data_IF_401694663585
#
_entry.id   IF_401694663585
#
_cell.length_a   1.000
_cell.length_b   1.000
_cell.length_c   1.000
_cell.angle_alpha   90.00
_cell.angle_beta   90.00
_cell.angle_gamma   90.00
#
_symmetry.space_group_name_H-M   'P 1'
#
loop_
_entity.id
_entity.type
_entity.pdbx_description
1 polymer ?
#
# COMPACT_ATOMS: atom_id res chain seq x y z
N UNK A 1 41.67 22.76 36.89
CA UNK A 1 40.97 22.03 37.17
C UNK A 1 39.46 22.00 36.39
N UNK A 2 38.76 23.39 36.06
CA UNK A 2 37.63 23.53 35.36
C UNK A 2 37.26 23.48 33.95
N UNK A 3 38.63 23.80 33.29
CA UNK A 3 38.30 24.18 31.55
C UNK A 3 38.04 22.56 31.13
N UNK A 4 38.86 21.85 31.75
CA UNK A 4 38.97 20.07 30.86
C UNK A 4 37.32 19.66 31.00
N UNK A 5 36.85 19.94 32.15
CA UNK A 5 35.62 18.96 32.82
C UNK A 5 34.40 19.98 31.66
N UNK A 6 34.86 21.38 31.55
CA UNK A 6 33.62 21.92 30.33
C UNK A 6 33.59 21.47 28.93
N UNK A 7 34.73 21.28 28.69
CA UNK A 7 35.52 20.66 27.08
C UNK A 7 34.84 18.90 27.00
N UNK A 8 35.35 18.43 27.80
CA UNK A 8 34.99 17.06 28.08
C UNK A 8 32.97 17.08 28.07
N UNK A 9 32.63 17.89 28.47
CA UNK A 9 31.04 17.96 28.36
C UNK A 9 30.84 17.90 27.51
N UNK A 10 31.13 19.18 26.64
CA UNK A 10 30.92 19.71 25.39
C UNK A 10 31.06 18.74 24.32
N UNK A 11 32.12 18.03 24.65
CA UNK A 11 32.42 16.53 23.70
C UNK A 11 31.86 15.65 23.34
N UNK A 12 31.25 15.64 24.43
CA UNK A 12 30.19 14.21 24.74
C UNK A 12 28.84 15.10 24.42
N UNK A 13 28.41 16.21 24.56
CA UNK A 13 26.90 16.38 24.33
C UNK A 13 27.14 16.67 22.70
N UNK A 14 28.04 16.76 21.76
CA UNK A 14 28.43 16.89 20.29
C UNK A 14 28.32 15.74 19.89
N UNK A 15 28.88 14.61 20.47
CA UNK A 15 28.87 13.00 20.18
C UNK A 15 27.60 12.72 20.31
N UNK A 16 27.01 12.88 21.39
CA UNK A 16 25.06 12.82 21.64
C UNK A 16 24.51 13.05 20.49
N UNK A 17 24.81 14.40 19.78
CA UNK A 17 24.01 15.36 18.81
C UNK A 17 24.41 14.34 17.60
N UNK A 18 25.57 13.96 16.97
CA UNK A 18 25.88 13.59 16.20
C UNK A 18 25.54 12.12 16.09
N UNK A 19 25.15 11.41 17.07
CA UNK A 19 25.09 9.87 17.49
C UNK A 19 23.42 10.21 16.87
N UNK A 20 22.68 10.94 17.42
CA UNK A 20 21.11 11.27 16.94
C UNK A 20 20.92 11.54 16.03
N UNK A 21 21.89 12.48 14.97
CA UNK A 21 21.43 12.91 13.75
C UNK A 21 21.81 12.03 12.79
N UNK A 22 22.88 10.90 13.06
CA UNK A 22 23.09 9.51 12.27
C UNK A 22 22.03 8.64 12.40
N UNK A 23 21.43 8.51 13.28
CA UNK A 23 20.29 7.93 13.41
C UNK A 23 18.84 7.96 12.99
N UNK A 24 18.75 9.39 13.01
CA UNK A 24 17.17 9.90 12.03
C UNK A 24 18.06 9.85 11.46
N UNK A 25 18.92 10.16 10.06
CA UNK A 25 19.07 10.11 8.65
C UNK A 25 18.93 8.48 8.59
N UNK A 26 19.50 7.24 9.46
CA UNK A 26 19.31 5.74 9.12
C UNK A 26 17.45 5.65 8.64
N UNK A 27 16.84 6.13 9.80
CA UNK A 27 15.29 6.13 9.77
C UNK A 27 14.45 6.27 8.68
N UNK A 28 15.56 7.99 8.10
CA UNK A 28 14.59 8.49 7.14
C UNK A 28 15.18 7.60 5.85
N UNK A 29 16.21 7.32 5.74
CA UNK A 29 16.31 6.22 4.47
C UNK A 29 15.73 5.08 4.67
N UNK A 30 15.99 4.63 5.61
CA UNK A 30 14.79 3.16 5.56
C UNK A 30 13.27 3.44 5.16
N UNK A 31 12.54 4.79 6.01
CA UNK A 31 11.55 5.15 5.70
C UNK A 31 11.38 5.91 3.81
N UNK A 32 12.30 6.10 3.68
CA UNK A 32 12.40 6.75 2.17
C UNK A 32 12.42 5.43 1.17
N UNK A 33 13.22 4.28 1.27
CA UNK A 33 13.34 2.88 0.71
C UNK A 33 11.83 2.07 0.40
N UNK A 34 11.58 2.54 1.61
CA UNK A 34 10.21 1.86 2.32
C UNK A 34 8.62 2.82 1.53
N UNK A 35 8.61 4.22 1.07
CA UNK A 35 7.73 4.82 0.69
C UNK A 35 7.50 4.36 -1.23
N UNK A 36 6.79 5.13 -1.49
CA UNK A 36 6.57 5.11 -2.75
C UNK A 36 7.21 6.21 -3.43
N UNK A 37 7.83 7.21 -2.68
CA UNK A 37 8.73 8.21 -3.66
C UNK A 37 9.84 7.26 -3.94
N UNK A 38 10.71 6.79 -3.81
CA UNK A 38 12.01 5.65 -4.12
C UNK A 38 11.12 4.96 -5.60
N UNK A 39 10.15 4.71 -5.69
CA UNK A 39 9.89 4.13 -6.99
C UNK A 39 8.60 5.16 -7.70
N UNK A 40 8.77 6.39 -7.69
CA UNK A 40 8.10 6.95 -8.77
C UNK A 40 9.07 7.00 -10.00
N UNK A 41 8.11 7.17 -11.12
CA UNK A 41 8.42 6.74 -12.33
C UNK A 41 9.75 7.91 -12.75
N UNK A 42 10.94 7.17 -12.46
CA UNK A 42 12.03 7.83 -13.68
C UNK A 42 11.33 8.20 -15.10
N UNK A 43 12.50 8.96 -16.09
CA UNK A 43 12.43 8.68 -17.24
C UNK A 43 12.54 7.37 -18.06
N UNK A 44 11.43 6.39 -18.72
CA UNK A 44 12.43 5.55 -18.86
C UNK A 44 12.73 5.41 -20.58
N UNK A 45 13.78 5.23 -20.30
CA UNK A 45 14.02 4.95 -22.27
C UNK A 45 13.40 3.57 -22.57
N UNK A 46 13.37 3.72 -23.92
CA UNK A 46 12.82 3.11 -24.65
C UNK A 46 13.18 1.45 -24.79
N UNK A 47 14.28 1.12 -24.78
CA UNK A 47 15.29 0.16 -24.93
C UNK A 47 15.72 -0.28 -22.92
N UNK A 48 15.08 0.44 -21.78
CA UNK A 48 15.81 0.00 -20.90
C UNK A 48 14.92 -1.17 -20.23
N UNK A 49 15.65 -2.21 -19.38
CA UNK A 49 15.18 -3.72 -18.80
C UNK A 49 14.52 -3.12 -17.52
N UNK A 50 12.93 -2.96 -17.96
CA UNK A 50 12.14 -2.22 -16.91
C UNK A 50 10.38 -3.28 -16.79
N UNK A 51 9.95 -3.11 -15.18
CA UNK A 51 8.77 -3.40 -15.35
C UNK A 51 7.69 -2.70 -15.63
N UNK A 52 6.43 -3.37 -16.71
CA UNK A 52 5.57 -2.54 -16.67
C UNK A 52 4.57 -1.51 -15.51
N UNK A 53 4.92 -2.01 -14.21
CA UNK A 53 4.59 -1.61 -13.21
C UNK A 53 5.67 -2.26 -11.58
N UNK A 54 5.87 -0.92 -10.83
CA UNK A 54 6.81 -1.28 -9.56
C UNK A 54 6.24 -0.88 -8.85
N UNK A 55 5.05 -0.61 -8.22
CA UNK A 55 4.05 -0.67 -7.36
C UNK A 55 2.46 -0.99 -7.80
N UNK A 56 1.54 -1.75 -7.26
CA UNK A 56 0.53 -2.16 -7.26
C UNK A 56 -0.57 -2.21 -6.91
N UNK A 57 -1.68 -1.81 -6.45
CA UNK A 57 -2.93 -2.40 -5.43
C UNK A 57 -3.65 -3.17 -6.02
N UNK A 58 -4.02 -4.24 -5.50
CA UNK A 58 -4.92 -5.24 -5.74
C UNK A 58 -5.88 -5.63 -4.80
N UNK A 59 -7.17 -5.76 -5.33
CA UNK A 59 -8.25 -6.25 -4.37
C UNK A 59 -8.01 -7.57 -4.24
N UNK A 60 -8.43 -8.18 -2.82
CA UNK A 60 -8.31 -9.66 -2.57
C UNK A 60 -8.84 -10.34 -3.69
N UNK A 61 -8.35 -11.40 -4.71
CA UNK A 61 -8.82 -11.72 -5.51
C UNK A 61 -9.19 -11.51 -7.08
N UNK A 62 -8.21 -10.10 -6.95
CA UNK A 62 -7.43 -9.61 -8.42
C UNK A 62 -6.75 -10.41 -8.72
N UNK A 63 -6.44 -10.44 -10.42
CA UNK A 63 -5.13 -10.80 -10.56
C UNK A 63 -4.67 -9.70 -11.60
N UNK A 64 -3.08 -9.37 -11.76
CA UNK A 64 -2.72 -8.54 -12.41
C UNK A 64 -1.40 -9.33 -13.51
N UNK A 65 -1.32 -8.73 -14.80
CA UNK A 65 -0.01 -9.49 -15.59
C UNK A 65 1.14 -8.09 -15.50
N UNK A 66 2.04 -8.74 -15.05
CA UNK A 66 3.22 -8.34 -14.62
C UNK A 66 4.49 -8.67 -15.77
N UNK A 67 4.87 -8.18 -16.66
CA UNK A 67 6.01 -8.53 -17.47
C UNK A 67 6.97 -6.93 -17.37
N UNK A 68 7.87 -8.01 -18.25
CA UNK A 68 9.37 -7.15 -18.46
C UNK A 68 9.38 -6.62 -19.60
N UNK A 69 9.79 -5.32 -19.52
CA UNK A 69 10.34 -4.93 -21.07
C UNK A 69 11.76 -5.33 -20.92
N UNK A 70 11.95 -5.61 -22.16
CA UNK A 70 13.44 -6.25 -22.18
C UNK A 70 13.72 -6.87 -23.54
N UNK A 71 14.81 -6.91 -24.38
CA UNK A 71 14.92 -8.10 -25.45
C UNK A 71 15.47 -9.30 -25.35
N UNK A 72 14.81 -10.26 -25.56
CA UNK A 72 15.20 -11.67 -26.12
C UNK A 72 15.99 -12.21 -24.46
N UNK A 73 15.54 -11.93 -23.17
CA UNK A 73 15.83 -12.42 -21.97
C UNK A 73 14.78 -13.46 -21.43
N UNK A 74 15.13 -14.66 -20.97
CA UNK A 74 14.32 -15.45 -20.10
C UNK A 74 14.11 -14.54 -19.05
N UNK A 75 12.89 -14.74 -18.56
CA UNK A 75 12.57 -13.79 -16.99
C UNK A 75 12.09 -15.00 -16.20
N UNK A 76 12.54 -14.86 -14.60
CA UNK A 76 11.94 -16.13 -13.47
C UNK A 76 11.40 -15.22 -12.74
N UNK A 77 10.19 -15.06 -12.23
CA UNK A 77 9.31 -14.36 -11.66
C UNK A 77 9.50 -15.40 -9.66
N UNK A 78 9.27 -14.71 -9.26
CA UNK A 78 9.19 -15.28 -7.38
C UNK A 78 8.77 -14.22 -6.41
N UNK A 79 7.94 -14.73 -5.67
CA UNK A 79 6.59 -13.62 -4.02
C UNK A 79 8.27 -13.93 -3.27
N UNK A 80 8.18 -12.39 -2.52
CA UNK A 80 8.80 -12.35 -1.38
C UNK A 80 7.88 -13.25 -0.06
N UNK A 81 6.44 -13.41 -0.38
CA UNK A 81 5.05 -13.43 0.51
C UNK A 81 3.84 -14.17 -0.32
N UNK A 82 4.35 -15.29 -0.86
CA UNK A 82 2.96 -16.16 -1.56
C UNK A 82 1.54 -16.18 -0.92
N UNK A 83 2.12 -16.29 0.69
CA UNK A 83 0.11 -16.02 1.41
C UNK A 83 -0.50 -14.65 1.01
N UNK A 84 0.51 -13.81 0.62
CA UNK A 84 -0.27 -12.30 0.36
C UNK A 84 -0.29 -12.20 -1.50
N UNK A 85 0.60 -12.63 -1.73
CA UNK A 85 0.50 -12.53 -3.38
C UNK A 85 1.35 -13.67 -4.24
N UNK A 86 0.52 -14.47 -5.01
CA UNK A 86 1.33 -15.22 -6.14
C UNK A 86 1.75 -15.04 -7.10
N UNK A 87 2.55 -15.64 -7.91
CA UNK A 87 3.15 -14.91 -9.14
C UNK A 87 3.41 -16.47 -10.05
N UNK A 88 2.82 -16.89 -11.66
CA UNK A 88 2.97 -17.98 -12.04
C UNK A 88 4.10 -17.68 -12.99
N UNK A 89 4.95 -18.73 -13.97
CA UNK A 89 6.04 -18.95 -14.92
C UNK A 89 5.62 -17.42 -15.69
N UNK A 90 4.21 -17.11 -16.23
CA UNK A 90 3.62 -15.98 -17.13
C UNK A 90 3.66 -14.72 -16.54
N UNK A 91 4.59 -14.78 -15.40
CA UNK A 91 3.99 -13.17 -14.84
C UNK A 91 2.63 -12.68 -14.06
N UNK A 92 1.65 -13.65 -14.31
CA UNK A 92 0.25 -13.38 -13.84
C UNK A 92 0.12 -13.48 -12.34
N UNK A 93 0.28 -12.06 -11.25
CA UNK A 93 0.11 -12.09 -10.09
C UNK A 93 -1.08 -11.98 -9.32
N UNK A 94 -1.72 -13.38 -8.61
CA UNK A 94 -2.53 -12.99 -7.82
C UNK A 94 -2.69 -12.38 -6.73
N UNK A 95 -3.65 -12.29 -6.02
CA UNK A 95 -3.70 -11.71 -5.02
C UNK A 95 -4.43 -11.97 -4.09
N UNK A 96 -4.13 -13.24 -3.27
CA UNK A 96 -4.71 -13.94 -2.05
C UNK A 96 -5.21 -13.42 -0.55
N UNK A 97 -4.25 -12.70 0.10
CA UNK A 97 -4.59 -11.99 0.82
C UNK A 97 -4.12 -10.76 1.47
N UNK A 98 -5.02 -9.75 2.39
CA UNK A 98 -4.26 -8.49 2.22
C UNK A 98 -3.22 -8.20 2.79
N UNK A 99 -1.86 -7.30 2.45
CA UNK A 99 -1.28 -7.28 2.76
C UNK A 99 0.47 -6.63 1.90
N UNK A 100 1.29 -6.94 2.26
CA UNK A 100 2.47 -6.06 1.39
C UNK A 100 2.87 -7.47 0.98
N UNK A 101 3.77 -7.61 -0.26
CA UNK A 101 4.41 -8.67 -1.50
C UNK A 101 5.19 -7.82 -2.10
N UNK A 102 6.80 -8.83 -2.19
CA UNK A 102 7.64 -8.10 -3.27
C UNK A 102 7.12 -9.00 -4.34
N UNK A 103 6.84 -9.05 -5.72
CA UNK A 103 7.28 -9.79 -6.74
C UNK A 103 8.35 -9.48 -7.50
N UNK A 104 9.52 -10.56 -7.84
CA UNK A 104 10.83 -10.38 -7.80
C UNK A 104 10.84 -10.66 -9.64
N UNK A 105 10.93 -9.96 -10.94
CA UNK A 105 11.33 -10.26 -11.75
C UNK A 105 13.32 -10.40 -12.07
N UNK A 106 13.46 -11.73 -11.98
CA UNK A 106 14.66 -12.12 -12.19
C UNK A 106 15.36 -12.20 -13.34
N UNK A 107 16.24 -11.58 -14.60
CA UNK A 107 16.73 -11.28 -15.51
C UNK A 107 18.65 -11.20 -15.44
N UNK A 108 18.66 -12.44 -15.71
CA UNK A 108 20.04 -13.07 -15.34
C UNK A 108 20.49 -12.88 -13.94
N UNK A 109 21.61 -11.38 -13.92
CA UNK A 109 21.85 -10.97 -12.62
C UNK A 109 21.28 -10.13 -12.00
N UNK A 110 20.50 -9.38 -12.62
CA UNK A 110 19.48 -8.26 -12.37
C UNK A 110 17.94 -8.62 -11.82
N UNK A 111 17.83 -7.86 -10.51
CA UNK A 111 16.76 -8.40 -9.87
C UNK A 111 15.42 -7.22 -9.79
N UNK A 112 14.25 -7.04 -10.85
CA UNK A 112 13.32 -5.92 -10.57
C UNK A 112 12.74 -6.23 -9.69
N UNK A 113 12.11 -5.07 -8.93
CA UNK A 113 10.97 -5.21 -8.17
C UNK A 113 9.56 -4.61 -8.38
N UNK A 114 8.94 -5.44 -8.47
CA UNK A 114 7.44 -5.18 -8.25
C UNK A 114 6.39 -5.01 -6.80
N UNK A 115 6.05 -4.07 -6.04
CA UNK A 115 5.68 -3.91 -4.63
C UNK A 115 4.55 -4.18 -4.84
N UNK A 116 3.37 -5.36 -4.49
CA UNK A 116 2.36 -5.79 -4.61
C UNK A 116 1.27 -5.19 -3.43
N UNK A 117 0.41 -4.26 -2.79
CA UNK A 117 -0.15 -4.12 -2.05
C UNK A 117 -1.91 -4.38 -2.24
N UNK A 118 -1.58 -5.82 -1.14
CA UNK A 118 -2.92 -6.39 -1.17
C UNK A 118 -4.29 -5.55 -0.23
N UNK A 119 -5.38 -5.20 -0.91
CA UNK A 119 -6.30 -4.78 -0.32
C UNK A 119 -8.18 -5.14 0.18
N UNK A 120 -8.76 -5.21 1.04
CA UNK A 120 -10.03 -5.95 1.03
C UNK A 120 -10.61 -5.32 1.67
N UNK A 121 -12.15 -4.99 1.56
CA UNK A 121 -12.93 -4.37 3.24
C UNK A 121 -13.16 -5.33 3.70
N UNK A 122 -13.84 -4.74 5.39
CA UNK A 122 -13.98 -5.86 6.23
C UNK A 122 -15.43 -6.25 6.35
N UNK A 123 -15.87 -5.60 5.61
CA UNK A 123 -17.61 -5.99 5.27
C UNK A 123 -17.74 -5.61 3.58
N UNK A 124 -18.40 -6.39 2.79
CA UNK A 124 -18.97 -5.96 1.27
C UNK A 124 -20.52 -6.16 1.68
N UNK A 125 -21.31 -6.14 2.73
CA UNK A 125 -22.61 -5.68 2.41
C UNK A 125 -22.48 -5.72 3.71
N UNK A 126 -23.72 -5.02 4.07
CA UNK A 126 -24.47 -4.45 5.66
C UNK A 126 -25.61 -4.37 5.80
N UNK A 127 -26.64 -5.12 7.00
CA UNK A 127 -27.65 -4.81 7.13
C UNK A 127 -27.75 -4.18 8.37
N UNK A 128 -28.57 -2.77 8.53
CA UNK A 128 -28.20 -1.57 9.21
C UNK A 128 -29.41 -1.33 9.49
N UNK A 129 -30.07 -1.09 11.17
CA UNK A 129 -31.30 -0.50 11.48
C UNK A 129 -31.15 1.23 10.87
N UNK A 130 -32.35 1.87 11.12
CA UNK A 130 -32.22 3.30 11.03
C UNK A 130 -31.27 4.08 12.39
N UNK A 131 -31.02 4.56 12.11
CA UNK A 131 -29.30 5.32 13.46
C UNK A 131 -28.40 4.56 13.29
N UNK A 132 -28.58 3.24 13.02
CA UNK A 132 -27.26 2.29 13.53
C UNK A 132 -25.58 2.82 13.00
N UNK A 133 -25.03 3.25 13.12
CA UNK A 133 -23.65 2.92 12.81
C UNK A 133 -22.47 2.12 13.07
N UNK A 134 -21.73 1.91 11.75
CA UNK A 134 -20.84 1.15 11.40
C UNK A 134 -19.32 1.51 10.98
N UNK A 135 -18.38 1.10 11.43
CA UNK A 135 -16.78 1.27 10.84
C UNK A 135 -16.86 0.59 9.94
N UNK A 136 -16.58 1.05 8.20
CA UNK A 136 -15.99 0.19 7.46
C UNK A 136 -14.61 0.64 6.92
N UNK A 137 -14.20 -0.55 6.94
CA UNK A 137 -12.41 -0.93 6.82
C UNK A 137 -11.89 -1.27 5.87
N UNK A 138 -10.82 -0.47 5.13
CA UNK A 138 -10.35 -1.10 4.04
C UNK A 138 -9.09 -2.35 5.15
N UNK A 139 -8.96 -3.21 5.00
CA UNK A 139 -7.67 -4.50 5.41
C UNK A 139 -6.77 -4.16 4.29
N UNK A 140 -5.44 -4.54 4.91
CA UNK A 140 -4.44 -3.98 4.36
C UNK A 140 -3.69 -3.06 5.08
N UNK A 141 -1.84 -2.67 3.89
CA UNK A 141 -1.56 -1.81 4.21
C UNK A 141 -2.11 -0.09 4.20
N UNK A 142 -1.50 0.65 5.48
CA UNK A 142 -1.99 1.58 5.43
C UNK A 142 -1.56 2.49 4.48
N UNK A 143 -3.07 3.28 3.82
CA UNK A 143 -2.89 3.51 2.81
C UNK A 143 -4.56 4.74 2.67
N UNK A 144 -4.45 6.01 2.30
CA UNK A 144 -5.12 6.91 2.22
C UNK A 144 -6.59 6.61 1.18
N UNK A 145 -7.72 6.74 2.17
CA UNK A 145 -9.11 6.04 1.28
C UNK A 145 -9.74 6.90 1.15
N UNK A 146 -10.19 7.74 -0.16
CA UNK A 146 -11.62 8.16 -0.21
C UNK A 146 -12.78 7.12 -0.22
N UNK A 147 -14.29 7.44 0.54
CA UNK A 147 -15.68 7.33 0.60
C UNK A 147 -15.89 8.12 0.02
N UNK A 148 -17.55 7.34 -0.50
CA UNK A 148 -18.73 8.20 -1.41
C UNK A 148 -19.43 7.01 -0.95
N UNK A 149 -20.93 7.80 -0.46
CA UNK A 149 -22.09 7.12 -0.89
C UNK A 149 -22.99 6.99 -2.41
N UNK A 150 -23.29 5.64 -2.83
CA UNK A 150 -24.29 6.44 -3.99
C UNK A 150 -26.03 7.13 -3.85
N UNK A 151 -25.95 6.85 -2.37
CA UNK A 151 -27.09 7.66 -2.03
C UNK A 151 -26.77 7.97 -0.74
N UNK A 152 -26.51 9.49 -0.14
CA UNK A 152 -26.50 9.77 0.92
C UNK A 152 -27.74 10.15 1.49
N UNK A 153 -28.73 10.21 1.48
CA UNK A 153 -30.09 10.07 1.74
C UNK A 153 -30.65 8.86 2.82
N UNK A 154 -29.78 7.79 2.10
CA UNK A 154 -30.04 6.39 2.66
C UNK A 154 -29.23 5.70 4.16
N UNK A 155 -27.61 6.38 3.29
CA UNK A 155 -26.90 6.24 4.43
C UNK A 155 -25.34 7.09 3.60
N UNK A 156 -24.61 7.98 5.42
CA UNK A 156 -23.89 8.46 4.61
C UNK A 156 -22.27 8.07 5.46
N UNK A 157 -21.15 8.18 5.18
CA UNK A 157 -19.88 8.26 5.35
C UNK A 157 -19.17 9.31 5.45
N UNK A 158 -18.28 9.21 6.32
CA UNK A 158 -17.35 10.52 6.63
C UNK A 158 -16.03 9.97 6.69
N UNK A 159 -14.78 10.60 6.64
CA UNK A 159 -13.76 10.18 5.51
C UNK A 159 -13.02 9.79 7.00
N UNK A 160 -13.14 8.84 7.82
CA UNK A 160 -12.81 7.97 8.68
C UNK A 160 -13.59 6.61 8.44
N UNK A 161 -14.31 6.37 7.55
CA UNK A 161 -15.10 5.40 7.06
C UNK A 161 -16.60 5.27 8.20
N UNK A 162 -16.50 5.97 9.04
CA UNK A 162 -18.00 5.86 9.74
C UNK A 162 -18.64 5.98 9.18
N UNK A 163 -20.02 4.87 8.42
CA UNK A 163 -21.06 5.00 8.38
C UNK A 163 -22.57 4.75 9.09
N UNK A 164 -22.89 5.83 8.80
CA UNK A 164 -24.44 5.96 9.39
C UNK A 164 -25.96 5.72 8.71
N UNK A 165 -26.60 4.95 9.16
CA UNK A 165 -28.01 4.37 8.17
C UNK A 165 -29.12 5.96 8.40
N UNK A 166 -29.55 6.26 8.15
CA UNK A 166 -30.28 7.57 7.87
C UNK A 166 -31.53 6.76 7.20
N UNK A 167 -32.29 6.65 6.35
CA UNK A 167 -33.25 6.45 5.81
C UNK A 167 -33.55 4.51 5.18
N UNK A 168 -34.75 4.38 5.34
CA UNK A 168 -35.04 2.69 4.93
C UNK A 168 -34.09 2.81 3.55
N UNK A 169 -33.93 1.44 2.79
CA UNK A 169 -33.30 1.42 1.45
C UNK A 169 -32.22 0.92 1.30
N UNK A 170 -31.84 0.77 -0.39
CA UNK A 170 -30.43 0.25 0.12
C UNK A 170 -29.69 1.60 -0.94
N UNK A 171 -28.22 0.99 -0.80
CA UNK A 171 -27.53 2.27 -1.18
C UNK A 171 -25.78 1.66 -1.43
N UNK A 172 -24.91 2.23 -1.54
CA UNK A 172 -23.52 1.55 -1.95
C UNK A 172 -22.48 2.78 -1.50
N UNK A 173 -21.98 2.16 -0.67
CA UNK A 173 -20.54 3.12 -0.14
C UNK A 173 -19.40 2.44 -1.08
N UNK A 174 -18.67 3.52 -1.38
CA UNK A 174 -17.37 3.29 -2.24
C UNK A 174 -16.24 3.80 -1.69
N UNK A 175 -15.13 2.86 -1.38
CA UNK A 175 -13.78 3.14 -0.71
C UNK A 175 -12.93 3.45 -1.85
N UNK A 176 -12.17 4.02 -2.28
CA UNK A 176 -11.13 4.24 -3.11
C UNK A 176 -9.75 4.36 -2.72
N UNK A 177 -9.31 3.32 -3.51
CA UNK A 177 -7.83 3.21 -2.85
C UNK A 177 -6.76 3.67 -4.33
N UNK A 178 -6.47 4.46 -4.60
CA UNK A 178 -5.47 4.56 -5.22
C UNK A 178 -6.09 4.14 -6.91
N UNK A 179 -6.95 4.35 -7.47
CA UNK A 179 -7.79 4.05 -8.25
C UNK A 179 -8.70 2.78 -8.56
N UNK A 180 -8.51 1.38 -7.21
CA UNK A 180 -9.34 0.48 -7.09
C UNK A 180 -10.56 1.15 -6.51
N UNK A 181 -11.42 0.14 -6.77
CA UNK A 181 -13.00 0.79 -5.67
C UNK A 181 -13.34 -0.31 -5.41
N UNK A 182 -13.75 -0.47 -3.95
CA UNK A 182 -13.78 -1.38 -3.01
C UNK A 182 -15.53 -1.22 -2.90
N UNK A 183 -16.39 -1.62 -2.91
CA UNK A 183 -17.94 -1.45 -2.55
C UNK A 183 -18.27 -2.24 -1.91
N UNK A 184 -19.48 -1.51 -0.54
CA UNK A 184 -19.86 -2.33 -0.07
C UNK A 184 -21.67 -1.88 -0.20
N UNK A 185 -22.38 -2.41 -0.16
CA UNK A 185 -23.86 -2.60 -0.26
C UNK A 185 -24.76 -2.35 1.34
N UNK A 186 -24.91 -1.44 0.95
CA UNK A 186 -25.54 -1.26 2.38
C UNK A 186 -27.17 -1.10 2.48
N UNK A 187 -28.11 -1.97 3.35
CA UNK A 187 -29.10 -2.12 3.30
C UNK A 187 -30.09 -1.90 4.26
N UNK A 188 -30.60 -0.79 4.73
CA UNK A 188 -31.02 0.12 6.16
C UNK A 188 -32.65 -0.66 5.97
N UNK A 189 -33.22 -0.95 6.80
CA UNK A 189 -34.32 -1.52 7.54
C UNK A 189 -34.94 -0.78 8.36
#
# INVERSE_FOLDING_TARGET
MSRNIKRSYILRKIYKVIIISVIILIVMFSLYRNSGLFYRKGIILPFSLHLNRQEIYLIKGEEFRLFVYGINKRVSFYSTNFRVAGVNFNGRVYAYRTGKAVIIAKVGKRKLKCRVKVIDLNRKRLNLRLGDTFRLRVKGPACFVRYTSSNSSVATVNIFGKVKAKRPGKTTITANVKGKHLKCVITVR
#
